data_IF_339789414915
#
_entry.id   IF_339789414915
#
_cell.length_a   1.000
_cell.length_b   1.000
_cell.length_c   1.000
_cell.angle_alpha   90.00
_cell.angle_beta   90.00
_cell.angle_gamma   90.00
#
_symmetry.space_group_name_H-M   'P 1'
#
loop_
_entity.id
_entity.type
_entity.pdbx_description
1 polymer ?
#
# COMPACT_ATOMS: atom_id res chain seq x y z
N UNK A 1 -14.55 23.26 8.10
CA UNK A 1 -14.53 21.30 7.52
C UNK A 1 -13.83 20.55 8.39
N UNK A 2 -14.59 19.23 8.90
CA UNK A 2 -14.13 18.05 10.12
C UNK A 2 -13.11 17.01 9.38
N UNK A 3 -11.40 17.04 9.36
CA UNK A 3 -11.22 15.99 8.73
C UNK A 3 -10.90 14.84 9.37
N UNK A 4 -10.93 13.57 8.80
CA UNK A 4 -10.56 12.45 9.02
C UNK A 4 -9.89 11.35 8.79
N UNK A 5 -8.58 11.04 9.41
CA UNK A 5 -8.39 9.68 8.93
C UNK A 5 -8.61 8.26 9.39
N UNK A 6 -8.80 7.92 8.59
CA UNK A 6 -9.00 6.32 8.89
C UNK A 6 -7.98 5.22 8.88
N UNK A 7 -7.86 4.38 9.60
CA UNK A 7 -6.43 3.68 9.22
C UNK A 7 -7.23 1.73 9.80
N UNK A 8 -6.63 1.07 8.48
CA UNK A 8 -7.33 0.16 8.20
C UNK A 8 -6.23 -0.96 9.00
N UNK A 9 -6.47 -2.28 9.39
CA UNK A 9 -6.28 -3.20 10.13
C UNK A 9 -5.18 -3.95 9.40
N UNK A 10 -4.24 -4.88 9.57
CA UNK A 10 -3.28 -5.52 9.00
C UNK A 10 -1.79 -5.69 9.48
N UNK A 11 -1.76 -5.85 10.72
CA UNK A 11 -0.72 -6.04 11.39
C UNK A 11 0.17 -5.33 11.09
N UNK A 12 1.74 -6.36 10.44
CA UNK A 12 3.01 -5.91 10.70
C UNK A 12 3.04 -4.62 9.01
N UNK A 13 1.91 -4.56 8.32
CA UNK A 13 1.51 -3.65 7.38
C UNK A 13 1.32 -2.51 7.45
N UNK A 14 1.07 -2.20 9.13
CA UNK A 14 0.65 -1.05 9.62
C UNK A 14 1.98 -0.05 9.68
N UNK A 15 2.99 -0.46 9.33
CA UNK A 15 3.90 0.76 9.24
C UNK A 15 3.74 1.71 8.09
N UNK A 16 3.02 1.45 7.12
CA UNK A 16 3.05 2.18 5.69
C UNK A 16 2.19 3.46 6.08
N UNK A 17 1.27 3.28 7.50
CA UNK A 17 0.24 4.31 7.72
C UNK A 17 1.53 5.06 8.71
N UNK A 18 2.28 5.22 8.87
CA UNK A 18 3.40 6.43 9.83
C UNK A 18 3.75 6.58 8.56
N UNK A 19 4.15 6.83 7.42
CA UNK A 19 4.63 7.01 6.02
C UNK A 19 3.74 7.95 5.63
N UNK A 20 2.26 7.48 5.53
CA UNK A 20 1.47 8.30 4.97
C UNK A 20 0.92 9.45 6.26
N UNK A 21 1.17 9.28 7.58
CA UNK A 21 0.68 10.33 8.79
C UNK A 21 1.79 11.60 8.61
N UNK A 22 3.03 10.58 8.55
CA UNK A 22 4.38 12.38 8.20
C UNK A 22 4.08 12.47 7.03
N UNK A 23 3.61 12.19 5.62
CA UNK A 23 3.93 12.66 4.38
C UNK A 23 2.25 13.71 4.65
N UNK A 24 1.39 12.96 4.86
CA UNK A 24 0.18 14.37 5.63
C UNK A 24 0.47 15.27 6.67
N UNK A 25 1.58 15.42 7.62
CA UNK A 25 1.89 16.43 8.75
C UNK A 25 2.55 17.30 7.51
N UNK A 26 3.39 17.05 6.54
CA UNK A 26 4.13 17.75 5.83
C UNK A 26 3.35 18.28 4.84
N UNK A 27 2.34 18.03 4.12
CA UNK A 27 1.50 18.32 3.58
C UNK A 27 0.74 19.61 4.26
N UNK A 28 0.70 19.92 5.65
CA UNK A 28 -0.19 20.29 6.01
C UNK A 28 -1.44 20.00 6.93
N UNK A 29 -2.00 18.56 6.10
CA UNK A 29 -3.00 17.98 6.12
C UNK A 29 -3.22 17.22 7.85
N UNK A 30 -3.84 17.89 8.66
CA UNK A 30 -4.46 17.76 9.53
C UNK A 30 -5.42 17.04 10.05
N UNK A 31 -5.80 15.48 10.63
CA UNK A 31 -6.84 15.28 11.18
C UNK A 31 -7.65 16.02 12.60
N UNK A 32 -9.23 16.05 12.49
CA UNK A 32 -9.78 16.24 13.79
C UNK A 32 -9.88 14.82 14.18
N UNK A 33 -10.24 14.12 13.20
CA UNK A 33 -11.12 12.58 13.90
C UNK A 33 -9.94 11.28 13.44
N UNK A 34 -9.26 10.82 14.25
CA UNK A 34 -9.18 9.09 13.94
C UNK A 34 -9.64 8.11 13.91
N UNK A 35 -9.77 7.41 13.11
CA UNK A 35 -10.48 5.88 13.34
C UNK A 35 -9.85 4.67 13.12
N UNK A 36 -9.45 3.91 13.79
CA UNK A 36 -8.64 2.35 13.52
C UNK A 36 -9.12 1.35 13.67
N UNK A 37 -8.85 0.55 12.98
CA UNK A 37 -9.29 -0.97 13.38
C UNK A 37 -7.97 -1.81 13.18
N UNK A 38 -7.89 -2.71 15.09
CA UNK A 38 -6.55 -3.41 14.39
C UNK A 38 -5.11 -2.71 15.01
N UNK A 39 -4.07 -2.92 14.24
CA UNK A 39 -2.85 -2.08 14.44
C UNK A 39 -3.39 -0.59 13.75
N UNK A 40 -3.84 -0.82 12.96
CA UNK A 40 -4.84 0.89 12.59
C UNK A 40 -5.31 1.50 13.88
N UNK A 41 -5.93 0.99 14.81
CA UNK A 41 -5.85 1.62 15.81
C UNK A 41 -5.19 2.18 17.07
N UNK A 42 -3.74 1.11 16.76
CA UNK A 42 -2.62 1.10 17.61
C UNK A 42 -2.03 2.38 17.41
N UNK A 43 -1.65 2.68 15.60
CA UNK A 43 -1.41 3.74 15.18
C UNK A 43 -1.73 4.50 15.52
N UNK A 44 -3.44 4.87 15.37
CA UNK A 44 -4.33 6.00 15.18
C UNK A 44 -4.31 6.40 17.12
N UNK A 45 -4.34 5.80 18.11
CA UNK A 45 -4.09 6.28 19.35
C UNK A 45 -2.94 7.33 19.58
N UNK A 46 -1.21 6.55 19.16
CA UNK A 46 0.09 7.22 19.14
C UNK A 46 -0.12 8.26 18.19
N UNK A 47 -0.47 8.61 17.41
CA UNK A 47 -0.92 10.02 15.94
C UNK A 47 -1.94 10.68 16.68
N UNK A 48 -2.97 10.62 17.80
CA UNK A 48 -3.97 11.32 17.99
C UNK A 48 -2.88 12.10 19.40
N UNK A 49 -2.23 11.04 19.75
CA UNK A 49 -1.67 11.91 21.19
C UNK A 49 -0.18 12.43 20.25
N UNK A 50 -0.16 13.02 19.36
CA UNK A 50 1.14 13.52 18.61
C UNK A 50 2.69 12.81 18.55
N UNK A 51 2.41 11.25 18.61
CA UNK A 51 3.57 10.23 19.07
C UNK A 51 4.12 9.64 17.79
N UNK A 52 3.46 10.46 16.82
CA UNK A 52 3.95 9.69 15.17
C UNK A 52 5.64 9.58 14.63
N UNK A 53 6.24 10.15 15.58
CA UNK A 53 7.47 10.51 15.16
C UNK A 53 8.11 8.80 16.09
N UNK A 54 7.40 8.89 17.47
CA UNK A 54 8.12 7.16 18.25
C UNK A 54 7.28 6.16 17.71
N UNK A 55 6.17 5.88 16.84
CA UNK A 55 6.04 5.04 16.14
C UNK A 55 6.78 4.75 15.23
N UNK A 56 6.79 5.74 14.59
CA UNK A 56 8.13 5.35 13.47
C UNK A 56 9.49 4.85 13.78
N UNK A 57 9.84 4.87 15.03
CA UNK A 57 11.25 4.72 15.21
C UNK A 57 10.97 2.87 15.80
N UNK A 58 9.90 3.18 16.46
CA UNK A 58 9.40 1.61 16.81
C UNK A 58 9.15 1.14 15.65
N UNK A 59 8.43 1.05 14.71
CA UNK A 59 8.19 0.56 13.38
C UNK A 59 9.72 0.32 12.93
N UNK A 60 10.61 1.09 12.83
CA UNK A 60 12.21 0.65 12.20
C UNK A 60 12.46 -0.16 13.30
N UNK A 61 12.49 -0.41 14.08
CA UNK A 61 13.40 -1.46 14.94
C UNK A 61 12.38 -2.62 15.35
N UNK A 62 11.32 -2.97 15.47
CA UNK A 62 10.57 -4.29 15.67
C UNK A 62 10.52 -5.29 14.94
N UNK A 63 10.72 -6.28 15.40
CA UNK A 63 10.92 -7.70 15.39
C UNK A 63 9.61 -8.61 15.95
N UNK A 64 9.28 -9.67 15.41
CA UNK A 64 8.44 -10.52 15.19
C UNK A 64 8.18 -10.68 16.66
N UNK A 65 9.64 -11.39 17.27
CA UNK A 65 9.87 -11.58 19.14
C UNK A 65 8.97 -10.53 20.25
N UNK A 66 9.32 -9.27 19.32
CA UNK A 66 8.62 -7.79 20.40
C UNK A 66 7.18 -8.23 20.02
N UNK A 67 6.83 -8.60 19.59
CA UNK A 67 4.92 -8.40 19.28
C UNK A 67 4.42 -10.35 19.76
N UNK A 68 5.39 -11.52 19.38
CA UNK A 68 4.37 -12.49 19.75
C UNK A 68 5.60 -13.30 20.33
N UNK A 69 5.14 -13.68 21.55
CA UNK A 69 5.81 -14.87 22.50
C UNK A 69 6.05 -15.98 21.60
N UNK A 70 7.51 -16.95 21.46
CA UNK A 70 8.01 -17.86 21.00
C UNK A 70 7.00 -18.06 19.39
N UNK A 71 7.44 -16.96 18.30
CA UNK A 71 6.70 -17.00 16.96
C UNK A 71 7.29 -18.41 16.48
N UNK A 72 6.19 -18.93 15.59
CA UNK A 72 6.54 -20.54 14.92
C UNK A 72 7.52 -20.06 14.05
N UNK A 73 7.82 -20.99 13.48
CA UNK A 73 9.06 -20.88 12.50
C UNK A 73 8.14 -20.65 11.26
N UNK A 74 8.87 -19.70 10.56
CA UNK A 74 8.17 -19.87 8.81
C UNK A 74 8.46 -20.98 8.00
N UNK A 75 9.42 -21.83 8.59
CA UNK A 75 10.33 -23.30 7.73
C UNK A 75 9.34 -23.90 7.57
N UNK A 76 8.55 -24.15 9.02
CA UNK A 76 7.58 -25.31 9.21
C UNK A 76 6.36 -25.26 8.39
N UNK A 77 5.63 -24.34 7.31
CA UNK A 77 4.73 -24.76 6.58
C UNK A 77 3.55 -24.00 7.07
N UNK A 78 3.09 -22.95 5.97
CA UNK A 78 1.54 -22.09 6.95
C UNK A 78 0.33 -23.47 7.12
N UNK A 79 0.48 -24.72 6.79
CA UNK A 79 -0.56 -25.59 7.16
C UNK A 79 -0.28 -26.03 8.99
N UNK A 80 0.95 -26.56 9.23
CA UNK A 80 1.09 -26.03 10.49
C UNK A 80 0.77 -25.13 11.40
N UNK A 81 1.36 -24.23 11.19
CA UNK A 81 1.80 -22.95 11.78
C UNK A 81 -0.13 -22.72 12.31
N UNK A 82 -1.13 -22.97 11.19
CA UNK A 82 -2.50 -22.61 11.85
C UNK A 82 -2.20 -23.66 12.71
N UNK A 83 -2.73 -25.18 12.77
CA UNK A 83 -2.91 -26.10 13.14
C UNK A 83 -2.40 -25.94 15.05
N UNK A 84 -1.00 -25.54 15.31
CA UNK A 84 -0.81 -25.68 16.21
C UNK A 84 -1.37 -24.32 17.01
N UNK A 85 -1.49 -23.42 16.44
CA UNK A 85 -1.77 -21.75 16.82
C UNK A 85 -3.26 -22.00 17.39
N UNK A 86 -3.96 -22.65 16.44
CA UNK A 86 -5.66 -22.84 17.31
C UNK A 86 -5.87 -23.95 17.99
N UNK A 87 -4.70 -25.18 17.48
CA UNK A 87 -4.74 -26.14 19.05
C UNK A 87 -4.01 -25.72 20.37
N UNK A 88 -3.23 -24.32 20.31
CA UNK A 88 -2.91 -23.78 21.56
C UNK A 88 -3.70 -22.65 21.78
N UNK A 89 -4.56 -22.01 21.03
CA UNK A 89 -6.13 -21.09 21.77
C UNK A 89 -5.45 -20.26 21.65
N UNK A 90 -4.40 -19.85 20.41
CA UNK A 90 -3.82 -18.66 19.64
C UNK A 90 -2.48 -18.28 20.32
N UNK A 91 -1.61 -17.43 19.74
CA UNK A 91 -0.43 -17.19 19.86
C UNK A 91 -0.58 -15.78 21.32
N UNK A 92 0.46 -15.84 21.94
CA UNK A 92 0.77 -15.45 22.96
C UNK A 92 1.02 -14.20 22.82
N UNK A 93 0.72 -12.65 23.18
CA UNK A 93 0.53 -11.10 22.68
C UNK A 93 0.70 -10.41 24.00
N UNK A 94 1.82 -11.22 24.73
CA UNK A 94 2.18 -10.23 25.81
C UNK A 94 3.21 -9.32 25.43
N UNK A 95 4.20 -9.50 24.72
CA UNK A 95 5.32 -8.72 24.44
C UNK A 95 4.59 -7.49 23.83
N UNK A 96 3.44 -7.65 22.74
CA UNK A 96 2.69 -6.52 22.73
C UNK A 96 2.05 -5.82 23.72
N UNK A 97 1.32 -6.11 24.35
CA UNK A 97 0.78 -5.40 25.55
C UNK A 97 1.84 -4.72 26.05
N UNK A 98 3.01 -5.16 26.28
CA UNK A 98 4.39 -4.65 27.01
C UNK A 98 4.64 -2.93 26.30
N UNK A 99 4.76 -3.23 25.03
CA UNK A 99 4.31 -2.24 24.10
C UNK A 99 3.66 -1.69 24.15
N UNK A 100 2.39 -1.56 24.17
CA UNK A 100 1.31 -0.51 24.46
C UNK A 100 1.07 0.05 26.37
N UNK A 101 1.48 -0.82 27.20
CA UNK A 101 1.71 -0.02 27.98
C UNK A 101 2.59 0.69 28.05
N UNK A 102 3.60 0.72 27.59
CA UNK A 102 4.99 1.84 26.81
C UNK A 102 4.48 3.33 26.57
N UNK A 103 3.74 3.24 25.63
CA UNK A 103 3.25 4.27 25.01
C UNK A 103 1.93 4.77 25.02
N UNK A 104 0.87 3.92 26.10
CA UNK A 104 -0.12 4.28 25.60
C UNK A 104 -0.16 5.59 27.00
N UNK A 105 -0.56 6.75 26.50
CA UNK A 105 -1.27 7.77 27.08
C UNK A 105 -2.34 7.78 27.46
N UNK A 106 -3.34 7.64 28.00
CA UNK A 106 -4.58 7.08 27.86
C UNK A 106 -4.91 8.42 28.19
N UNK A 107 -4.85 9.45 29.65
CA UNK A 107 -5.64 10.51 29.88
C UNK A 107 -5.45 11.76 28.33
N UNK A 108 -3.88 11.51 27.73
CA UNK A 108 -3.58 12.35 26.84
C UNK A 108 -4.25 12.15 25.31
N UNK A 109 -5.07 10.97 25.40
CA UNK A 109 -5.88 10.63 24.36
C UNK A 109 -6.94 10.86 24.19
N UNK A 110 -7.57 11.29 25.49
CA UNK A 110 -9.30 11.34 26.11
C UNK A 110 -8.80 13.22 26.22
N UNK A 111 -7.99 13.80 26.22
CA UNK A 111 -7.39 15.08 26.21
C UNK A 111 -6.95 15.71 24.93
N UNK A 112 -7.32 15.02 23.78
CA UNK A 112 -6.65 15.28 22.43
C UNK A 112 -7.24 16.07 21.80
N UNK A 113 -6.89 16.98 21.15
CA UNK A 113 -7.51 18.16 20.12
C UNK A 113 -8.58 17.28 18.94
N UNK A 114 -7.71 15.90 18.89
CA UNK A 114 -7.70 14.73 17.54
C UNK A 114 -8.85 13.80 18.82
N UNK A 115 -10.44 13.60 18.20
CA UNK A 115 -11.23 12.68 18.80
C UNK A 115 -10.41 11.28 17.85
N UNK A 116 -10.40 10.74 19.03
CA UNK A 116 -10.00 9.01 18.56
C UNK A 116 -11.51 7.44 19.09
N UNK A 117 -11.47 6.81 17.54
CA UNK A 117 -12.24 5.85 17.96
C UNK A 117 -11.94 4.61 17.16
N UNK A 118 -12.41 3.64 17.71
CA UNK A 118 -11.78 1.94 17.46
C UNK A 118 -12.89 1.45 17.45
N UNK A 119 -12.69 0.30 16.78
CA UNK A 119 -14.00 -1.05 16.34
C UNK A 119 -13.15 -2.17 16.85
N UNK A 120 -13.79 -2.96 17.50
CA UNK A 120 -13.73 -4.74 17.96
C UNK A 120 -14.90 -5.39 17.48
N UNK A 121 -15.26 -6.65 18.43
CA UNK A 121 -16.08 -7.79 18.14
C UNK A 121 -16.27 -7.93 19.04
N UNK A 122 -17.78 -8.44 19.75
CA UNK A 122 -17.87 -9.61 20.76
C UNK A 122 -17.71 -10.84 19.91
N UNK A 123 -17.22 -11.88 20.34
CA UNK A 123 -16.86 -13.30 19.95
C UNK A 123 -17.85 -13.93 20.03
N UNK A 124 -18.77 -13.65 21.28
CA UNK A 124 -19.79 -14.35 21.03
C UNK A 124 -21.09 -14.62 20.38
N UNK A 125 -21.28 -13.00 19.90
CA UNK A 125 -22.88 -13.06 19.07
C UNK A 125 -22.19 -12.39 17.92
N UNK A 126 -21.04 -12.02 17.27
CA UNK A 126 -20.34 -11.63 16.51
C UNK A 126 -20.80 -10.21 16.25
N UNK A 127 -21.26 -9.27 17.32
CA UNK A 127 -21.62 -7.91 16.94
C UNK A 127 -20.56 -6.89 17.48
N UNK A 128 -20.23 -5.60 16.39
CA UNK A 128 -19.46 -5.15 16.60
C UNK A 128 -19.88 -4.14 17.60
N UNK A 129 -18.33 -3.58 17.98
CA UNK A 129 -18.28 -2.25 19.07
C UNK A 129 -17.61 -1.41 18.65
N UNK A 130 -18.33 -0.13 18.13
CA UNK A 130 -17.81 0.81 17.63
C UNK A 130 -17.98 2.14 18.64
N UNK A 131 -16.37 2.17 19.20
CA UNK A 131 -16.32 3.34 20.12
C UNK A 131 -15.36 4.47 20.13
N UNK A 132 -16.02 5.46 20.81
CA UNK A 132 -15.17 6.57 20.74
C UNK A 132 -13.94 6.64 22.37
N UNK A 133 -13.15 7.02 21.97
CA UNK A 133 -12.10 7.27 22.68
C UNK A 133 -12.72 7.70 24.40
N UNK A 134 -13.95 8.68 24.42
CA UNK A 134 -14.89 9.10 25.67
C UNK A 134 -16.09 7.79 26.27
N UNK A 135 -16.56 7.21 25.06
CA UNK A 135 -17.03 5.87 25.50
C UNK A 135 -16.38 4.53 25.97
N UNK A 136 -14.92 4.71 26.34
CA UNK A 136 -14.33 3.59 26.76
C UNK A 136 -14.17 4.26 27.77
N UNK A 137 -14.81 3.49 29.41
CA UNK A 137 -14.25 3.28 30.35
C UNK A 137 -12.72 3.73 31.01
N UNK A 138 -12.73 4.99 32.18
CA UNK A 138 -11.43 5.38 32.30
C UNK A 138 -10.90 3.88 32.90
N UNK A 139 -9.17 3.59 32.52
CA UNK A 139 -8.35 2.78 32.91
C UNK A 139 -8.57 1.92 32.03
N UNK A 140 -9.65 1.10 31.15
CA UNK A 140 -9.76 0.64 30.13
C UNK A 140 -9.29 0.37 28.60
N UNK A 141 -8.70 1.51 27.97
CA UNK A 141 -8.19 1.99 26.72
C UNK A 141 -7.13 1.23 26.29
N UNK A 142 -6.24 0.77 27.15
CA UNK A 142 -5.30 -0.31 26.30
C UNK A 142 -6.33 -2.19 26.19
N UNK A 143 -7.01 -1.94 27.14
CA UNK A 143 -7.69 -3.58 27.22
C UNK A 143 -9.12 -3.63 25.31
N UNK A 144 -9.47 -2.30 25.68
CA UNK A 144 -9.94 -2.18 23.93
C UNK A 144 -9.19 -2.11 22.79
N UNK A 145 -8.20 -1.40 23.06
CA UNK A 145 -6.83 -1.39 22.00
C UNK A 145 -6.42 -2.56 21.37
N UNK A 146 -6.16 -4.02 22.72
CA UNK A 146 -5.81 -4.89 22.65
C UNK A 146 -6.93 -6.08 21.91
N UNK A 147 -8.09 -5.56 22.34
CA UNK A 147 -9.20 -6.16 21.94
C UNK A 147 -9.27 -6.06 20.39
N UNK A 148 -9.29 -4.59 19.92
CA UNK A 148 -9.19 -4.79 18.66
C UNK A 148 -8.16 -5.26 17.44
N UNK A 149 -7.16 -5.31 18.35
CA UNK A 149 -5.86 -6.24 17.73
C UNK A 149 -6.03 -7.36 17.69
N UNK A 150 -6.81 -8.22 18.38
CA UNK A 150 -6.80 -9.24 18.70
C UNK A 150 -7.56 -10.20 17.44
N UNK A 151 -6.42 -10.69 16.84
CA UNK A 151 -6.57 -11.28 15.53
C UNK A 151 -6.94 -12.83 15.97
N UNK A 152 -8.11 -13.48 15.99
CA UNK A 152 -8.53 -14.87 16.40
C UNK A 152 -8.66 -15.29 15.04
N UNK A 153 -8.57 -16.77 15.03
CA UNK A 153 -7.74 -17.31 16.35
C UNK A 153 -6.26 -17.47 16.18
N UNK A 154 -5.90 -16.30 15.04
CA UNK A 154 -4.28 -15.84 15.38
C UNK A 154 -3.79 -15.67 16.81
N UNK A 155 -4.30 -14.58 17.37
CA UNK A 155 -4.31 -14.25 18.25
C UNK A 155 -5.25 -14.81 19.39
N UNK A 156 -5.10 -14.85 21.15
CA UNK A 156 -6.23 -15.27 21.72
C UNK A 156 -7.35 -13.78 22.14
N UNK A 157 -8.51 -13.92 22.43
CA UNK A 157 -9.42 -13.37 22.26
C UNK A 157 -9.38 -12.07 23.52
N UNK A 158 -9.29 -11.22 23.64
CA UNK A 158 -9.30 -10.09 24.59
C UNK A 158 -10.22 -10.52 25.37
N UNK A 159 -10.33 -10.71 26.90
CA UNK A 159 -11.66 -10.70 27.84
C UNK A 159 -11.57 -9.38 28.97
N UNK A 160 -12.62 -8.74 28.40
CA UNK A 160 -13.12 -7.48 28.91
C UNK A 160 -14.32 -7.38 29.47
N UNK A 161 -14.46 -7.30 31.28
CA UNK A 161 -15.59 -7.18 32.20
C UNK A 161 -16.61 -8.68 31.67
N UNK A 162 -15.79 -9.97 31.65
CA UNK A 162 -16.53 -11.12 31.55
C UNK A 162 -16.58 -11.47 29.81
N UNK A 163 -17.04 -10.78 29.54
CA UNK A 163 -16.72 -10.69 27.85
C UNK A 163 -15.91 -11.02 26.94
N UNK A 164 -15.60 -11.92 25.81
CA UNK A 164 -15.03 -11.87 24.99
C UNK A 164 -14.78 -10.97 23.56
N UNK A 165 -13.49 -10.33 23.20
CA UNK A 165 -13.74 -9.28 21.82
C UNK A 165 -12.48 -10.18 21.17
N UNK A 166 -13.03 -9.85 20.03
CA UNK A 166 -12.02 -10.19 18.76
C UNK A 166 -11.78 -8.89 18.00
N UNK A 167 -10.93 -9.10 16.69
CA UNK A 167 -10.42 -7.86 16.04
C UNK A 167 -11.42 -7.16 15.42
N UNK A 168 -11.67 -5.96 15.50
CA UNK A 168 -12.35 -4.95 14.45
C UNK A 168 -12.84 -5.52 13.01
N UNK A 169 -11.43 -5.86 12.02
CA UNK A 169 -11.68 -6.65 11.06
C UNK A 169 -12.75 -7.47 10.58
N UNK A 170 -13.18 -8.14 11.79
CA UNK A 170 -14.18 -9.17 11.47
C UNK A 170 -15.38 -8.10 11.32
N UNK A 171 -15.48 -7.32 10.95
CA UNK A 171 -17.08 -6.04 10.92
C UNK A 171 -16.77 -4.88 10.30
N UNK A 172 -15.33 -4.25 10.52
CA UNK A 172 -15.20 -2.94 9.66
C UNK A 172 -13.56 -2.79 9.88
N UNK A 173 -12.70 -3.90 8.77
CA UNK A 173 -11.52 -3.50 8.60
C UNK A 173 -11.14 -1.80 8.13
N UNK A 174 -11.81 -0.77 7.63
CA UNK A 174 -11.70 0.40 7.60
C UNK A 174 -12.85 1.58 7.99
N UNK A 175 -12.89 1.77 8.98
CA UNK A 175 -14.13 2.15 9.88
C UNK A 175 -14.56 4.03 9.57
N UNK A 176 -14.53 3.65 8.09
CA UNK A 176 -14.93 5.32 7.23
C UNK A 176 -16.66 5.75 7.90
N UNK A 177 -17.39 4.98 8.36
CA UNK A 177 -18.36 5.09 9.12
C UNK A 177 -18.44 5.21 10.28
N UNK A 178 -17.34 4.88 11.08
CA UNK A 178 -17.33 5.78 12.00
C UNK A 178 -16.79 6.95 12.07
N UNK A 179 -15.70 7.12 11.81
CA UNK A 179 -15.20 8.33 11.27
C UNK A 179 -16.36 9.76 10.54
N UNK A 180 -17.20 9.66 9.97
CA UNK A 180 -18.22 10.29 9.16
C UNK A 180 -19.52 10.62 10.74
N UNK A 181 -19.66 9.40 11.66
CA UNK A 181 -20.41 9.21 12.57
C UNK A 181 -19.77 10.14 13.82
N UNK A 182 -18.98 10.69 13.86
CA UNK A 182 -18.06 11.18 14.49
C UNK A 182 -17.75 12.78 14.17
N UNK A 183 -18.36 13.26 12.62
CA UNK A 183 -18.44 14.02 12.22
C UNK A 183 -17.61 14.60 11.02
N UNK A 184 -16.95 13.61 10.44
CA UNK A 184 -16.00 13.91 9.76
C UNK A 184 -16.80 14.01 8.55
N UNK A 185 -16.16 15.48 7.40
CA UNK A 185 -16.71 15.64 6.72
C UNK A 185 -15.92 15.55 5.10
N UNK A 186 -15.15 15.63 5.42
CA UNK A 186 -13.91 14.65 4.40
C UNK A 186 -12.90 13.81 5.29
N UNK A 187 -12.38 12.72 4.50
CA UNK A 187 -11.62 11.61 4.89
C UNK A 187 -10.53 11.42 4.30
N UNK A 188 -9.71 11.15 4.19
CA UNK A 188 -8.39 10.34 4.23
C UNK A 188 -8.09 8.84 4.59
N UNK A 189 -8.36 7.56 3.97
CA UNK A 189 -8.71 6.27 3.91
C UNK A 189 -7.50 5.81 3.76
N UNK A 190 -6.82 4.73 4.91
CA UNK A 190 -5.35 4.05 4.48
C UNK A 190 -5.94 2.95 4.74
N UNK A 191 -5.98 2.23 3.40
CA UNK A 191 -5.95 0.63 3.19
C UNK A 191 -4.67 0.28 2.87
N UNK A 192 -4.23 -0.78 3.73
CA UNK A 192 -2.80 -1.78 4.02
C UNK A 192 -3.22 -2.98 3.61
N UNK A 193 -4.08 -3.38 3.19
CA UNK A 193 -4.57 -4.40 1.78
C UNK A 193 -5.05 -5.64 3.74
N UNK A 194 -5.23 -5.35 4.45
CA UNK A 194 -5.02 -6.12 5.54
C UNK A 194 -6.67 -7.45 5.34
N UNK A 195 -6.40 -8.36 6.03
CA UNK A 195 -7.71 -9.55 5.93
C UNK A 195 -9.03 -8.82 7.26
N UNK A 196 -9.93 -9.22 6.19
CA UNK A 196 -10.69 -8.25 7.09
C UNK A 196 -12.47 -7.72 6.38
N UNK A 197 -12.93 -7.53 6.68
CA UNK A 197 -14.48 -7.00 6.12
C UNK A 197 -14.32 -5.42 6.03
N UNK A 198 -14.00 -4.76 4.93
CA UNK A 198 -14.55 -3.61 4.38
C UNK A 198 -15.86 -2.95 3.70
N UNK A 199 -16.10 -2.43 4.98
CA UNK A 199 -17.64 -1.72 4.84
C UNK A 199 -17.67 -0.61 3.66
N UNK A 200 -19.02 -0.78 2.50
CA UNK A 200 -19.32 0.27 1.29
C UNK A 200 -19.02 1.85 2.22
N UNK A 201 -18.33 2.26 1.40
CA UNK A 201 -17.37 4.07 1.53
C UNK A 201 -19.25 4.44 1.46
N UNK A 202 -19.71 5.50 2.39
CA UNK A 202 -20.90 6.22 1.88
C UNK A 202 -20.52 7.28 0.71
N UNK A 203 -21.39 6.84 -0.23
CA UNK A 203 -21.41 8.07 -1.36
C UNK A 203 -21.12 9.30 -1.30
N UNK A 204 -21.86 10.24 -0.86
CA UNK A 204 -21.42 11.46 -0.67
C UNK A 204 -20.28 11.88 0.47
N UNK A 205 -19.71 10.87 1.16
CA UNK A 205 -18.54 11.55 1.55
C UNK A 205 -16.84 11.67 0.76
N UNK A 206 -16.33 12.36 0.39
CA UNK A 206 -15.53 12.57 0.02
C UNK A 206 -14.12 12.05 0.51
N UNK A 207 -14.16 10.96 0.10
CA UNK A 207 -12.84 9.85 0.41
C UNK A 207 -11.11 10.19 -0.72
N UNK A 208 -10.34 10.25 -0.21
CA UNK A 208 -9.06 10.41 -0.58
C UNK A 208 -8.02 8.65 -0.07
N UNK A 209 -8.71 7.98 -0.83
CA UNK A 209 -8.22 6.45 -0.53
C UNK A 209 -6.31 6.72 -0.73
N UNK A 210 -5.61 6.08 0.21
CA UNK A 210 -4.26 6.12 0.25
C UNK A 210 -3.91 4.45 0.50
N UNK A 211 -3.78 3.58 -0.74
CA UNK A 211 -3.25 2.39 -0.93
C UNK A 211 -1.94 2.23 -1.56
N UNK A 212 -1.45 1.01 -1.14
CA UNK A 212 0.08 0.48 -2.07
C UNK A 212 -0.24 0.06 -3.39
N UNK A 213 0.03 0.44 -4.64
CA UNK A 213 0.26 -0.78 -5.71
C UNK A 213 1.52 -1.96 -4.98
N UNK A 214 1.98 -2.15 -4.42
CA UNK A 214 3.52 -3.16 -3.96
C UNK A 214 2.60 -3.38 -2.76
N UNK A 215 2.94 -4.39 -2.63
CA UNK A 215 2.87 -5.81 -1.61
C UNK A 215 3.56 -5.47 -0.43
N UNK A 216 2.94 -5.39 0.96
CA UNK A 216 3.52 -4.76 2.03
C UNK A 216 4.11 -5.68 3.05
N UNK A 217 4.04 -6.97 2.47
CA UNK A 217 4.58 -7.99 3.17
C UNK A 217 3.59 -8.70 3.98
N UNK A 218 3.84 -9.79 4.73
CA UNK A 218 3.46 -10.85 5.86
C UNK A 218 2.87 -9.71 6.72
N UNK A 219 1.27 -10.18 7.72
CA UNK A 219 0.88 -9.56 7.99
C UNK A 219 0.82 -9.87 9.45
N UNK A 220 1.87 -11.29 9.85
CA UNK A 220 1.94 -11.16 10.88
C UNK A 220 3.59 -11.49 11.21
N UNK A 221 4.46 -11.34 10.03
CA UNK A 221 6.08 -11.27 10.11
C UNK A 221 6.38 -9.51 10.43
N UNK A 222 6.70 -9.09 11.64
CA UNK A 222 7.11 -7.83 11.89
C UNK A 222 8.90 -7.88 11.66
N UNK A 223 9.57 -6.96 10.45
CA UNK A 223 10.80 -6.97 9.78
C UNK A 223 10.83 -5.24 9.64
N UNK A 224 12.21 -5.16 10.18
CA UNK A 224 12.39 -3.84 9.84
C UNK A 224 12.83 -2.89 8.85
N UNK A 225 13.11 -4.21 8.20
CA UNK A 225 13.58 -3.53 6.59
C UNK A 225 12.61 -3.78 5.61
N UNK A 226 11.18 -4.47 5.82
CA UNK A 226 10.13 -4.49 5.32
C UNK A 226 9.47 -3.19 5.74
N UNK A 227 9.56 -2.74 7.30
CA UNK A 227 8.58 -1.58 7.65
C UNK A 227 9.54 -0.46 7.17
N UNK A 228 10.72 -0.25 6.92
CA UNK A 228 10.90 0.34 6.50
C UNK A 228 10.63 0.85 4.75
N UNK A 229 10.54 -0.22 3.61
CA UNK A 229 9.94 0.45 2.75
C UNK A 229 8.74 0.53 2.33
N UNK A 230 7.96 0.17 3.54
CA UNK A 230 6.36 0.38 3.73
C UNK A 230 6.15 1.85 4.12
N UNK A 231 7.20 2.12 5.32
CA UNK A 231 7.06 3.76 5.58
C UNK A 231 7.42 4.66 3.82
N UNK A 232 8.25 4.03 3.83
CA UNK A 232 8.79 5.11 2.36
C UNK A 232 7.42 5.05 1.49
N UNK A 233 6.86 3.46 0.97
CA UNK A 233 5.60 3.41 -0.15
C UNK A 233 4.58 4.13 0.98
N UNK A 234 4.36 4.96 2.30
CA UNK A 234 3.05 5.22 2.50
C UNK A 234 3.58 6.78 2.47
N UNK A 235 4.84 7.33 2.66
CA UNK A 235 4.83 8.17 2.43
C UNK A 235 5.04 8.69 0.90
N UNK A 236 5.29 8.08 -0.11
CA UNK A 236 5.33 8.35 -1.55
C UNK A 236 3.34 8.13 -2.36
N UNK A 237 3.38 7.32 -1.85
CA UNK A 237 2.02 7.24 -2.04
C UNK A 237 0.60 8.22 -1.75
N UNK A 238 1.08 8.56 -0.17
CA UNK A 238 0.05 10.35 0.07
C UNK A 238 0.67 11.29 -0.97
N UNK A 239 1.89 11.89 -1.35
CA UNK A 239 2.47 12.31 -2.50
C UNK A 239 1.69 12.27 -3.58
N UNK A 240 1.37 11.20 -3.67
CA UNK A 240 0.79 11.16 -5.03
C UNK A 240 -0.76 10.99 -5.12
N UNK A 241 -1.10 10.66 -3.78
CA UNK A 241 -2.58 11.12 -3.93
C UNK A 241 -3.17 12.49 -3.70
N UNK A 242 -1.97 13.06 -3.18
CA UNK A 242 -2.34 14.64 -3.25
C UNK A 242 -2.20 15.44 -4.09
N UNK A 243 -1.25 14.98 -5.66
CA UNK A 243 -1.06 15.35 -6.66
C UNK A 243 0.26 15.97 -6.71
N UNK A 244 1.02 15.48 -5.56
CA UNK A 244 2.46 16.21 -5.70
C UNK A 244 3.80 15.80 -5.99
N UNK A 245 3.50 14.77 -6.54
CA UNK A 245 4.43 13.62 -7.19
C UNK A 245 3.93 12.56 -8.39
N UNK A 246 3.97 12.55 -9.37
CA UNK A 246 3.53 11.68 -10.88
C UNK A 246 3.64 10.55 -10.69
N UNK A 247 3.15 9.35 -11.24
CA UNK A 247 3.05 8.02 -11.39
C UNK A 247 2.05 7.31 -10.80
N UNK A 248 2.10 6.17 -10.90
CA UNK A 248 0.76 5.10 -10.33
C UNK A 248 1.28 4.30 -9.27
N UNK A 249 2.32 3.61 -9.76
CA UNK A 249 3.01 2.60 -9.24
C UNK A 249 4.56 3.09 -8.73
N UNK A 250 5.04 3.79 -9.54
CA UNK A 250 6.56 4.63 -9.21
C UNK A 250 6.20 6.00 -8.95
N UNK A 251 7.30 6.74 -7.82
CA UNK A 251 7.14 7.45 -7.75
C UNK A 251 7.96 8.73 -8.88
N UNK A 252 7.24 9.52 -9.23
CA UNK A 252 8.27 10.48 -10.40
C UNK A 252 8.23 11.91 -9.62
N UNK A 253 9.44 12.77 -9.31
CA UNK A 253 9.05 13.98 -9.13
C UNK A 253 8.28 14.91 -10.17
N UNK A 254 7.42 15.96 -9.67
CA UNK A 254 7.10 17.05 -10.38
C UNK A 254 7.34 17.34 -11.03
N UNK A 255 7.06 18.26 -11.66
CA UNK A 255 7.72 19.30 -13.03
C UNK A 255 8.03 18.28 -14.06
N UNK A 256 8.24 16.79 -14.47
CA UNK A 256 9.04 16.12 -14.87
C UNK A 256 8.10 15.53 -16.13
N UNK A 257 6.71 16.17 -16.01
CA UNK A 257 5.84 16.08 -17.56
C UNK A 257 6.31 16.24 -19.09
N UNK A 258 7.25 17.05 -18.91
CA UNK A 258 7.75 17.50 -20.55
C UNK A 258 8.96 16.31 -20.62
N UNK A 259 9.96 15.90 -19.99
CA UNK A 259 10.89 15.03 -19.89
C UNK A 259 10.17 13.59 -20.13
N UNK A 260 9.18 13.04 -19.24
CA UNK A 260 8.31 12.19 -19.43
C UNK A 260 7.58 11.95 -20.68
N UNK A 261 6.95 12.85 -21.46
CA UNK A 261 6.22 13.31 -22.72
C UNK A 261 7.28 13.34 -23.77
N UNK A 262 8.42 13.52 -23.79
CA UNK A 262 9.15 13.61 -25.20
C UNK A 262 10.27 12.79 -24.95
N UNK A 263 11.00 12.57 -23.45
CA UNK A 263 11.61 11.08 -24.00
C UNK A 263 11.10 9.55 -23.94
N UNK A 264 9.77 9.51 -23.46
CA UNK A 264 8.95 8.14 -23.11
C UNK A 264 7.45 8.20 -24.17
N UNK A 265 6.80 8.99 -23.66
CA UNK A 265 5.24 9.10 -24.31
C UNK A 265 4.86 8.92 -25.90
N UNK A 266 5.90 9.89 -26.37
CA UNK A 266 5.61 10.33 -27.99
C UNK A 266 6.38 9.12 -28.44
N UNK A 267 7.78 9.14 -27.98
CA UNK A 267 7.93 7.63 -29.03
C UNK A 267 7.39 6.26 -28.36
N UNK A 268 6.81 6.02 -27.41
CA UNK A 268 6.18 4.87 -27.45
C UNK A 268 5.24 5.12 -28.07
N UNK A 269 4.08 6.10 -28.11
CA UNK A 269 2.74 6.08 -29.08
C UNK A 269 3.22 6.15 -30.31
N UNK A 270 4.47 6.36 -30.89
CA UNK A 270 4.94 6.20 -32.54
C UNK A 270 5.28 5.09 -33.13
N UNK A 271 6.13 4.51 -31.84
CA UNK A 271 6.59 3.00 -31.76
C UNK A 271 5.48 2.07 -32.11
N UNK A 272 4.38 2.41 -30.91
CA UNK A 272 3.42 1.61 -30.66
C UNK A 272 2.50 1.38 -32.17
N UNK A 273 2.21 2.40 -32.53
CA UNK A 273 1.25 2.83 -33.81
C UNK A 273 1.49 2.00 -34.87
N UNK A 274 2.88 2.45 -35.15
CA UNK A 274 3.80 1.39 -36.30
C UNK A 274 3.80 -0.49 -36.11
N UNK A 275 3.85 -0.88 -35.24
CA UNK A 275 3.77 -2.03 -34.47
C UNK A 275 2.57 -2.54 -34.70
N UNK A 276 1.57 -1.75 -34.11
CA UNK A 276 0.42 -2.38 -33.80
C UNK A 276 -0.77 -2.49 -35.62
N UNK A 277 -0.29 -1.40 -35.98
CA UNK A 277 -0.36 -1.59 -37.50
C UNK A 277 -0.22 -2.41 -38.45
N UNK A 278 0.69 -3.03 -38.02
CA UNK A 278 1.19 -4.24 -38.94
C UNK A 278 0.64 -5.59 -38.33
N UNK A 279 0.30 -5.69 -37.42
CA UNK A 279 -0.22 -6.75 -36.68
C UNK A 279 -1.28 -6.56 -35.29
N UNK A 280 -2.41 -6.84 -35.29
CA UNK A 280 -3.42 -6.88 -33.95
C UNK A 280 -2.94 -7.67 -33.19
N UNK A 281 -2.34 -8.86 -33.05
CA UNK A 281 -2.18 -9.64 -31.56
C UNK A 281 -1.59 -9.37 -31.28
N UNK A 282 -0.43 -8.13 -31.98
CA UNK A 282 0.47 -7.46 -30.43
C UNK A 282 -0.14 -6.42 -29.36
N UNK A 283 -1.60 -6.09 -29.74
CA UNK A 283 -2.13 -5.10 -29.49
C UNK A 283 -2.66 -5.71 -27.91
N UNK A 284 -3.22 -7.22 -28.19
CA UNK A 284 -3.30 -8.11 -27.27
C UNK A 284 -2.47 -8.24 -25.97
N UNK A 285 -1.02 -8.86 -26.87
CA UNK A 285 0.07 -8.92 -25.90
C UNK A 285 0.38 -8.05 -24.90
N UNK A 286 0.16 -6.45 -25.25
CA UNK A 286 0.71 -5.38 -24.48
C UNK A 286 -0.67 -5.03 -23.36
N UNK A 287 -1.67 -4.99 -24.05
CA UNK A 287 -2.45 -5.30 -23.01
C UNK A 287 -2.68 -6.02 -22.08
N UNK A 288 -2.33 -7.39 -22.12
CA UNK A 288 -2.12 -8.31 -21.36
C UNK A 288 -1.14 -8.35 -20.42
N UNK A 289 0.06 -7.64 -21.18
CA UNK A 289 1.14 -7.17 -20.18
C UNK A 289 0.79 -6.01 -19.05
N UNK A 290 0.04 -4.81 -19.64
CA UNK A 290 -0.27 -4.05 -18.02
C UNK A 290 -0.70 -4.22 -17.16
N UNK A 291 -1.74 -5.65 -17.30
CA UNK A 291 -1.85 -6.13 -16.01
C UNK A 291 -2.99 -5.34 -15.65
N UNK A 292 -3.51 -4.23 -16.37
CA UNK A 292 -4.48 -3.60 -15.40
C UNK A 292 -4.10 -2.09 -15.06
N UNK A 293 -2.88 -2.12 -14.64
CA UNK A 293 -2.10 -0.95 -13.81
C UNK A 293 -2.89 0.59 -14.90
N UNK A 294 -2.98 0.60 -15.95
CA UNK A 294 -3.51 1.94 -16.43
C UNK A 294 -5.13 2.08 -15.91
N UNK A 295 -5.79 1.35 -15.02
CA UNK A 295 -7.20 1.25 -14.66
C UNK A 295 -6.85 2.11 -13.11
N UNK A 296 -5.38 2.08 -12.73
CA UNK A 296 -5.32 2.73 -11.18
C UNK A 296 -5.05 3.92 -11.59
N UNK A 297 -4.49 4.64 -12.97
CA UNK A 297 -4.24 5.78 -13.07
C UNK A 297 -5.29 7.13 -12.95
N UNK A 298 -5.52 8.15 -11.92
CA UNK A 298 -6.13 9.01 -11.31
C UNK A 298 -6.34 9.99 -13.15
N UNK A 299 -5.22 9.94 -13.61
CA UNK A 299 -5.15 11.12 -14.89
C UNK A 299 -5.03 10.30 -16.83
N UNK A 300 -5.44 11.19 -17.45
CA UNK A 300 -4.65 10.72 -18.96
C UNK A 300 -3.79 10.45 -18.59
N UNK A 301 -2.49 11.65 -18.12
CA UNK A 301 -0.96 11.61 -18.18
C UNK A 301 -0.67 10.55 -17.27
N UNK A 302 -0.91 10.20 -15.98
CA UNK A 302 -0.49 9.06 -15.53
C UNK A 302 -0.67 7.27 -15.85
N UNK A 303 -2.25 7.66 -16.77
CA UNK A 303 -2.25 6.09 -17.54
C UNK A 303 -1.50 6.00 -18.84
N UNK A 304 -0.70 7.57 -19.29
CA UNK A 304 0.04 7.02 -20.70
C UNK A 304 1.14 6.48 -19.94
N UNK A 305 1.99 6.68 -18.74
CA UNK A 305 3.12 6.17 -18.27
C UNK A 305 2.98 4.47 -17.51
N UNK A 306 1.63 4.22 -17.93
CA UNK A 306 1.56 2.64 -17.25
C UNK A 306 2.26 1.71 -18.38
N UNK A 307 2.84 1.99 -19.22
CA UNK A 307 3.84 0.85 -19.99
C UNK A 307 4.87 1.00 -19.52
N UNK A 308 5.23 1.67 -19.07
CA UNK A 308 7.09 2.16 -18.84
C UNK A 308 6.73 1.85 -17.05
N UNK A 309 6.08 2.06 -16.33
CA UNK A 309 5.99 1.79 -14.98
C UNK A 309 5.46 0.45 -14.81
N UNK A 310 4.84 -0.23 -15.88
CA UNK A 310 4.84 -2.11 -15.48
C UNK A 310 6.15 -2.55 -16.33
N UNK A 311 6.92 -1.51 -17.05
CA UNK A 311 7.95 -2.77 -17.72
C UNK A 311 9.12 -2.70 -16.27
N UNK A 312 9.19 -1.09 -15.73
CA UNK A 312 9.83 -1.18 -14.36
C UNK A 312 9.56 -1.82 -13.47
N UNK A 313 8.95 -2.42 -13.47
CA UNK A 313 8.44 -3.34 -12.43
C UNK A 313 8.53 -5.04 -12.39
N UNK A 314 8.38 -5.20 -14.04
CA UNK A 314 8.78 -6.37 -14.39
C UNK A 314 10.54 -6.74 -14.62
N UNK A 315 11.45 -5.82 -14.65
CA UNK A 315 12.32 -6.02 -15.15
C UNK A 315 12.87 -5.40 -13.28
N UNK A 316 11.86 -5.01 -12.52
CA UNK A 316 12.95 -5.25 -10.89
C UNK A 316 13.46 -4.21 -10.53
N UNK A 317 13.16 -2.78 -11.30
CA UNK A 317 13.23 -1.26 -10.82
C UNK A 317 13.09 -1.34 -9.28
N UNK A 318 13.69 -0.99 -8.54
CA UNK A 318 12.92 -0.60 -6.85
C UNK A 318 12.15 0.79 -6.68
N UNK A 319 10.85 0.50 -6.07
CA UNK A 319 9.24 1.13 -6.11
C UNK A 319 9.95 2.39 -5.03
N UNK A 320 10.80 1.87 -3.78
CA UNK A 320 10.81 3.07 -3.34
C UNK A 320 11.53 4.49 -3.30
N UNK A 321 12.74 5.09 -3.96
CA UNK A 321 13.13 5.94 -4.56
C UNK A 321 11.68 6.83 -5.70
N UNK A 322 11.96 8.08 -5.03
CA UNK A 322 11.55 9.07 -5.99
C UNK A 322 12.58 9.83 -7.22
N UNK A 323 11.92 9.08 -8.28
CA UNK A 323 12.61 9.71 -9.11
C UNK A 323 12.55 10.63 -10.32
N UNK A 324 13.85 11.68 -10.88
CA UNK A 324 13.52 12.15 -11.86
C UNK A 324 13.17 11.28 -13.33
N UNK A 325 12.65 11.93 -14.25
CA UNK A 325 12.62 11.41 -15.59
C UNK A 325 13.54 10.37 -16.14
N UNK A 326 15.01 11.03 -16.52
CA UNK A 326 15.88 10.10 -17.02
C UNK A 326 16.95 9.21 -16.18
N UNK A 327 16.24 9.40 -14.43
CA UNK A 327 16.92 8.48 -13.53
C UNK A 327 16.09 7.22 -13.74
N UNK A 328 14.73 7.16 -13.90
CA UNK A 328 13.64 6.11 -14.43
C UNK A 328 14.22 5.42 -15.45
N UNK A 329 14.44 6.02 -16.74
CA UNK A 329 14.79 5.87 -17.74
C UNK A 329 16.22 4.68 -17.79
N UNK A 330 17.08 5.61 -17.13
CA UNK A 330 18.59 4.43 -17.34
C UNK A 330 18.60 3.43 -16.01
N UNK A 331 17.42 3.74 -14.67
CA UNK A 331 17.56 2.35 -14.33
C UNK A 331 16.55 0.78 -14.69
N UNK A 332 15.80 1.13 -15.79
CA UNK A 332 15.27 0.75 -16.63
C UNK A 332 16.05 0.22 -17.83
N UNK A 333 16.79 0.87 -18.17
CA UNK A 333 17.68 0.56 -19.38
C UNK A 333 18.77 -0.66 -18.81
N UNK A 334 19.48 -0.27 -17.43
CA UNK A 334 20.27 -1.33 -16.80
C UNK A 334 19.48 -2.06 -16.10
N UNK A 335 18.62 -2.49 -16.68
CA UNK A 335 17.90 -3.72 -15.69
C UNK A 335 17.17 -5.00 -16.86
N UNK A 336 16.88 -4.01 -18.18
CA UNK A 336 16.18 -5.22 -19.18
C UNK A 336 17.14 -5.98 -19.85
N UNK A 337 16.96 -6.83 -19.29
CA UNK A 337 17.58 -8.52 -20.54
C UNK A 337 17.69 -7.81 -21.83
N UNK A 338 19.13 -7.59 -22.48
CA UNK A 338 19.47 -7.10 -23.46
C UNK A 338 18.86 -8.18 -24.66
N UNK A 339 19.05 -9.57 -24.16
CA UNK A 339 18.41 -10.94 -25.17
C UNK A 339 16.60 -10.60 -25.60
N UNK A 340 16.23 -10.11 -24.67
CA UNK A 340 14.65 -9.96 -24.28
C UNK A 340 14.57 -8.52 -25.20
N UNK A 341 15.18 -7.54 -25.26
CA UNK A 341 15.14 -6.47 -26.72
C UNK A 341 15.64 -7.28 -27.79
N UNK A 342 16.58 -8.22 -28.10
CA UNK A 342 17.28 -8.23 -29.76
C UNK A 342 16.26 -9.80 -30.04
N UNK A 343 15.25 -9.81 -28.88
CA UNK A 343 14.19 -11.03 -29.55
C UNK A 343 13.09 -10.45 -30.48
N UNK A 344 12.92 -9.35 -29.83
CA UNK A 344 11.71 -8.48 -30.44
C UNK A 344 12.54 -7.11 -31.44
N UNK A 345 13.86 -6.82 -31.58
CA UNK A 345 14.33 -5.66 -32.37
C UNK A 345 13.42 -6.04 -33.73
N UNK A 346 13.31 -7.01 -34.95
CA UNK A 346 12.66 -7.21 -35.66
C UNK A 346 11.41 -6.96 -35.91
N UNK A 347 10.33 -6.54 -34.81
CA UNK A 347 9.04 -6.08 -34.63
C UNK A 347 9.31 -4.50 -34.78
N UNK A 348 10.53 -4.23 -34.73
CA UNK A 348 10.73 -2.44 -34.12
C UNK A 348 11.56 -1.89 -35.58
N UNK A 349 12.45 -2.55 -35.96
CA UNK A 349 12.16 -2.10 -37.79
C UNK A 349 11.30 -1.37 -38.81
N UNK A 350 12.30 -0.14 -39.38
CA UNK A 350 10.98 0.66 -40.31
C UNK A 350 10.02 -0.14 -40.90
N UNK A 351 10.48 -1.03 -41.92
CA UNK A 351 9.89 -1.77 -42.71
C UNK A 351 9.84 -3.37 -42.53
N UNK A 352 9.52 -3.92 -40.68
CA UNK A 352 8.77 -4.91 -40.57
C UNK A 352 8.13 -5.24 -41.53
N UNK A 353 7.72 -6.67 -41.87
CA UNK A 353 6.99 -7.34 -42.78
C UNK A 353 5.86 -7.82 -41.60
N UNK A 354 5.30 -8.97 -42.15
CA UNK A 354 4.19 -9.43 -41.00
C UNK A 354 5.70 -9.96 -40.27
N UNK A 355 5.70 -10.06 -39.28
CA UNK A 355 6.65 -11.05 -38.25
C UNK A 355 5.71 -11.95 -37.51
N UNK A 356 5.16 -13.03 -38.59
CA UNK A 356 4.48 -13.97 -37.58
C UNK A 356 4.94 -15.12 -36.48
N UNK A 357 6.54 -14.94 -36.51
CA UNK A 357 7.10 -15.23 -35.53
C UNK A 357 6.95 -14.73 -34.37
N UNK A 358 7.92 -13.53 -34.42
CA UNK A 358 8.08 -12.63 -33.14
C UNK A 358 6.45 -12.54 -32.75
N UNK A 359 5.57 -12.53 -33.39
CA UNK A 359 4.14 -11.83 -33.09
C UNK A 359 3.45 -13.33 -31.96
N UNK A 360 3.64 -13.80 -32.25
CA UNK A 360 3.22 -15.87 -31.37
C UNK A 360 4.21 -15.81 -30.56
N UNK A 361 5.69 -15.02 -30.11
CA UNK A 361 6.39 -14.94 -29.18
C UNK A 361 5.82 -13.88 -28.22
N UNK A 362 5.48 -12.73 -29.04
CA UNK A 362 4.55 -11.53 -27.94
C UNK A 362 3.59 -12.11 -27.44
N UNK A 363 2.94 -12.73 -27.76
CA UNK A 363 1.72 -13.52 -27.41
C UNK A 363 1.80 -14.43 -26.16
N UNK A 364 2.74 -15.50 -26.37
CA UNK A 364 3.73 -16.05 -25.74
C UNK A 364 4.10 -15.59 -23.91
N UNK A 365 4.76 -14.78 -24.47
CA UNK A 365 5.33 -13.24 -23.52
C UNK A 365 5.41 -12.33 -23.18
N UNK A 366 3.91 -11.72 -23.16
CA UNK A 366 3.42 -10.47 -23.14
C UNK A 366 4.69 -9.52 -22.20
N UNK A 367 4.75 -9.78 -20.99
CA UNK A 367 5.88 -8.75 -20.71
C UNK A 367 7.45 -9.08 -20.96
N UNK A 368 7.72 -10.08 -21.87
CA UNK A 368 8.62 -9.46 -22.44
C UNK A 368 8.61 -8.34 -23.56
N UNK A 369 7.95 -8.90 -24.20
CA UNK A 369 7.41 -8.00 -25.11
C UNK A 369 6.95 -6.32 -24.57
N UNK A 370 6.47 -6.58 -24.25
CA UNK A 370 6.06 -4.97 -23.34
C UNK A 370 7.46 -4.55 -22.89
N UNK A 371 8.67 -4.93 -22.47
CA UNK A 371 10.30 -4.71 -21.73
C UNK A 371 11.06 -4.07 -23.44
N UNK A 372 10.57 -4.98 -23.98
CA UNK A 372 10.99 -4.94 -25.30
C UNK A 372 10.90 -3.74 -26.11
N UNK A 373 9.40 -3.11 -26.09
CA UNK A 373 8.82 -2.14 -26.79
C UNK A 373 9.10 -0.76 -26.22
N UNK A 374 9.22 -0.88 -24.33
CA UNK A 374 9.69 0.63 -23.43
C UNK A 374 11.11 0.69 -24.08
N UNK A 375 11.99 -0.22 -24.47
CA UNK A 375 13.27 -0.22 -24.64
C UNK A 375 13.66 0.45 -26.07
N UNK A 376 13.03 0.26 -26.70
CA UNK A 376 13.20 0.48 -27.93
C UNK A 376 12.41 2.07 -28.14
N UNK A 377 11.48 2.48 -27.56
CA UNK A 377 11.09 3.91 -27.14
C UNK A 377 12.27 4.76 -26.85
N UNK A 378 12.62 4.61 -25.92
CA UNK A 378 13.91 4.94 -24.86
C UNK A 378 14.91 5.26 -25.86
N UNK A 379 15.75 4.21 -26.38
CA UNK A 379 16.63 4.18 -27.21
C UNK A 379 16.44 4.87 -28.25
N UNK A 380 15.40 5.34 -29.07
CA UNK A 380 15.16 6.11 -29.89
C UNK A 380 14.89 7.45 -30.00
N UNK A 381 14.38 7.87 -28.70
CA UNK A 381 14.69 8.78 -28.24
C UNK A 381 15.99 9.88 -28.30
N UNK A 382 17.17 8.87 -27.61
CA UNK A 382 18.34 9.29 -27.33
C UNK A 382 19.49 9.19 -28.55
N UNK A 383 18.85 8.35 -29.75
CA UNK A 383 19.70 8.62 -31.47
C UNK A 383 19.18 10.06 -32.40
N UNK A 384 18.33 11.03 -30.79
CA UNK A 384 18.14 12.20 -32.29
C UNK A 384 18.72 12.94 -32.06
N UNK A 385 19.56 13.17 -31.29
CA UNK A 385 20.77 14.25 -31.04
C UNK A 385 22.28 13.98 -31.68
N UNK A 386 22.66 13.81 -33.57
CA UNK A 386 23.37 13.81 -33.88
C UNK A 386 23.54 14.79 -34.72
N UNK A 387 24.40 15.69 -34.68
CA UNK A 387 24.42 16.97 -35.61
C UNK A 387 24.28 17.00 -37.13
#
# INVERSE_FOLDING_TARGET
>A
MKRGLVLAGGGARGSYQVGVYQALTELGWRPDVITGTSVGCLNGAMFATGQWATARDMWLTIDTRQVITDPPDPEQGVLNFWQETVRGGGLDVTPLESIVDRVLDEDALRTSPIEFGLVTVNKRNLRPLELTAQQIPQGQMKDYLLASAACFPAFRPRAIEGEQFIDGGYADNMPVGLARRMGAEEVVAVDVDGIGITRRIPPQLPVILVRSHWELGAILTFDPQQARQNIALGYNDTYRAFGRILGIAYSIQAGQERALTEGFVRPYAELLRRVMGANPALTFAEQAALGGLEKLAATAAARALAPLERACELAGVAPGPVYTADELFEEFLQRVDPQICLRFEPLFEADAGLCIREAAQAAAAPGEFLQALVAASLRGSQGGEEP
#
